data_IF_360193133361
#
_entry.id   IF_360193133361
#
_cell.length_a   1.000
_cell.length_b   1.000
_cell.length_c   1.000
_cell.angle_alpha   90.00
_cell.angle_beta   90.00
_cell.angle_gamma   90.00
#
_symmetry.space_group_name_H-M   'P 1'
#
loop_
_entity.id
_entity.type
_entity.pdbx_description
1 polymer ?
#
# COMPACT_ATOMS: atom_id res chain seq x y z
N UNK A 1 -44.30 27.06 11.33
CA UNK A 1 -43.55 26.61 10.51
C UNK A 1 -42.08 25.77 10.76
N UNK A 2 -41.33 26.74 11.48
CA UNK A 2 -40.04 25.79 12.48
C UNK A 2 -40.19 24.78 12.59
N UNK A 3 -41.10 24.65 14.12
CA UNK A 3 -41.38 23.21 14.83
C UNK A 3 -42.46 22.10 13.94
N UNK A 4 -42.73 22.10 12.80
CA UNK A 4 -43.58 21.33 11.89
C UNK A 4 -41.83 20.91 11.17
N UNK A 5 -41.06 21.57 10.60
CA UNK A 5 -39.72 21.22 10.09
C UNK A 5 -39.07 20.67 10.72
N UNK A 6 -38.78 20.62 12.23
CA UNK A 6 -38.03 20.38 13.13
C UNK A 6 -38.19 18.85 13.55
N UNK A 7 -39.67 18.82 13.64
CA UNK A 7 -40.42 17.40 13.48
C UNK A 7 -39.78 16.63 12.56
N UNK A 8 -40.22 17.06 11.12
CA UNK A 8 -39.69 16.07 10.30
C UNK A 8 -37.73 15.56 10.15
N UNK A 9 -37.28 17.29 10.46
CA UNK A 9 -35.97 16.34 10.52
C UNK A 9 -35.60 15.47 12.18
N UNK A 10 -36.23 15.35 13.08
CA UNK A 10 -36.39 14.54 13.75
C UNK A 10 -36.39 13.21 12.98
N UNK A 11 -37.55 13.36 12.69
CA UNK A 11 -38.00 11.78 12.06
C UNK A 11 -37.23 10.91 10.98
N UNK A 12 -36.97 12.26 10.67
CA UNK A 12 -35.65 11.16 9.65
C UNK A 12 -34.70 11.03 9.81
N UNK A 13 -34.44 11.68 10.77
CA UNK A 13 -33.21 11.22 11.57
C UNK A 13 -33.22 9.72 12.38
N UNK A 14 -34.60 9.88 12.86
CA UNK A 14 -34.48 8.77 13.79
C UNK A 14 -35.04 7.43 12.72
N UNK A 15 -35.38 7.46 11.60
CA UNK A 15 -35.54 6.77 10.98
C UNK A 15 -34.14 6.27 10.13
N UNK A 16 -33.40 7.32 10.11
CA UNK A 16 -32.02 6.79 9.56
C UNK A 16 -31.62 5.38 10.21
N UNK A 17 -31.26 6.32 12.08
CA UNK A 17 -30.87 5.31 12.98
C UNK A 17 -31.18 4.01 13.24
N UNK A 18 -33.00 3.62 12.76
CA UNK A 18 -33.64 2.63 12.75
C UNK A 18 -32.89 1.51 11.71
N UNK A 19 -33.13 2.15 10.18
CA UNK A 19 -32.25 1.37 9.65
C UNK A 19 -30.99 1.66 9.28
N UNK A 20 -30.37 2.10 10.14
CA UNK A 20 -28.76 1.48 10.34
C UNK A 20 -28.88 0.95 11.35
N UNK A 21 -29.41 0.19 12.26
CA UNK A 21 -29.65 -0.61 13.05
C UNK A 21 -30.02 -2.32 12.47
N UNK A 22 -31.15 -2.06 11.36
CA UNK A 22 -31.77 -2.88 10.77
C UNK A 22 -30.20 -3.75 9.70
N UNK A 23 -30.08 -2.63 9.24
CA UNK A 23 -28.48 -2.69 7.98
C UNK A 23 -28.04 -3.54 8.50
N UNK A 24 -27.06 -2.86 10.26
CA UNK A 24 -26.02 -3.45 11.02
C UNK A 24 -26.37 -4.83 11.22
N UNK A 25 -27.21 -5.27 11.63
CA UNK A 25 -27.80 -6.68 12.06
C UNK A 25 -27.90 -7.93 11.64
N UNK A 26 -28.54 -7.51 10.35
CA UNK A 26 -28.96 -8.49 9.42
C UNK A 26 -28.33 -9.15 8.08
N UNK A 27 -27.68 -7.46 7.61
CA UNK A 27 -26.92 -7.68 5.64
C UNK A 27 -25.49 -6.99 6.47
N UNK A 28 -25.05 -6.16 7.14
CA UNK A 28 -23.70 -5.75 6.81
C UNK A 28 -22.86 -6.69 7.51
N UNK A 29 -22.46 -8.55 7.95
CA UNK A 29 -21.88 -9.25 8.07
C UNK A 29 -21.75 -9.68 6.53
N UNK A 30 -22.70 -9.88 5.92
CA UNK A 30 -22.33 -10.67 4.11
C UNK A 30 -21.91 -9.21 3.41
N UNK A 31 -22.64 -8.50 3.58
CA UNK A 31 -21.63 -7.62 2.79
C UNK A 31 -20.22 -7.34 2.91
N UNK A 32 -19.60 -6.84 4.04
CA UNK A 32 -18.44 -7.42 4.40
C UNK A 32 -17.76 -8.23 3.81
N UNK A 33 -18.23 -9.71 3.98
CA UNK A 33 -17.45 -10.99 3.14
C UNK A 33 -17.70 -10.79 1.62
N UNK A 34 -18.47 -10.34 1.22
CA UNK A 34 -18.80 -9.79 -0.38
C UNK A 34 -17.39 -8.83 -0.87
N UNK A 35 -17.64 -8.30 -0.22
CA UNK A 35 -16.61 -6.41 -0.77
C UNK A 35 -15.24 -6.69 -0.14
N UNK A 36 -15.20 -7.29 1.04
CA UNK A 36 -14.24 -6.55 1.96
C UNK A 36 -13.85 -7.83 2.50
N UNK A 37 -13.64 -8.58 2.38
CA UNK A 37 -13.13 -9.76 2.81
C UNK A 37 -11.50 -9.97 3.84
N UNK A 38 -10.82 -8.98 3.14
CA UNK A 38 -9.56 -8.49 3.81
C UNK A 38 -9.41 -7.87 5.23
N UNK A 39 -10.57 -8.13 5.51
CA UNK A 39 -10.92 -7.79 6.99
C UNK A 39 -10.04 -8.98 8.00
N UNK A 40 -10.64 -10.34 7.44
CA UNK A 40 -10.52 -11.41 8.36
C UNK A 40 -8.92 -11.54 8.20
N UNK A 41 -8.51 -10.95 7.27
CA UNK A 41 -6.57 -11.02 8.12
C UNK A 41 -6.37 -10.26 9.01
N UNK A 42 -7.45 -9.11 9.62
CA UNK A 42 -7.45 -8.64 10.99
C UNK A 42 -7.91 -9.40 11.99
N UNK A 43 -9.20 -10.11 11.98
CA UNK A 43 -10.15 -11.08 12.80
C UNK A 43 -9.15 -12.10 12.66
N UNK A 44 -8.11 -12.74 12.19
CA UNK A 44 -7.70 -14.18 12.11
C UNK A 44 -6.83 -13.57 13.13
N UNK A 45 -6.13 -12.04 13.80
CA UNK A 45 -5.20 -12.45 14.57
C UNK A 45 -5.80 -13.23 15.89
N UNK A 46 -5.06 -13.62 16.46
CA UNK A 46 -5.30 -13.97 17.91
C UNK A 46 -4.78 -12.44 19.34
N UNK A 47 -6.05 -12.77 20.00
CA UNK A 47 -6.07 -11.73 21.11
C UNK A 47 -4.68 -11.77 22.33
N UNK A 48 -3.89 -12.57 21.95
CA UNK A 48 -2.68 -13.11 23.00
C UNK A 48 -1.59 -12.79 21.85
N UNK A 49 -1.88 -12.13 20.44
CA UNK A 49 -0.67 -11.09 19.82
C UNK A 49 0.24 -10.33 20.49
N UNK A 50 1.35 -10.66 20.89
CA UNK A 50 2.36 -9.24 20.94
C UNK A 50 2.86 -8.40 20.01
N UNK A 51 3.40 -9.08 19.23
CA UNK A 51 3.88 -8.37 17.79
C UNK A 51 3.09 -8.62 16.37
N UNK A 52 2.40 -8.13 15.85
CA UNK A 52 1.90 -8.11 14.71
C UNK A 52 2.47 -7.28 13.42
N UNK A 53 3.40 -8.40 12.56
CA UNK A 53 4.38 -8.21 11.36
C UNK A 53 3.26 -7.63 10.17
N UNK A 54 2.67 -6.74 9.71
CA UNK A 54 2.13 -5.62 8.46
C UNK A 54 2.61 -5.74 6.97
N UNK A 55 2.44 -6.40 6.18
CA UNK A 55 3.02 -6.30 4.73
C UNK A 55 2.39 -6.44 3.44
N UNK A 56 3.42 -6.27 3.02
CA UNK A 56 2.52 -6.97 1.62
C UNK A 56 3.32 -8.38 0.40
N UNK A 57 2.96 -8.47 -0.61
CA UNK A 57 3.94 -9.77 -0.85
C UNK A 57 5.26 -10.00 -0.74
N UNK A 58 6.10 -9.28 -0.29
CA UNK A 58 7.77 -9.35 -0.12
C UNK A 58 7.33 -10.00 1.85
N UNK A 59 6.65 -10.44 2.67
CA UNK A 59 6.27 -11.03 3.33
C UNK A 59 6.45 -12.57 3.41
N UNK A 60 5.52 -12.84 2.20
CA UNK A 60 5.69 -14.08 2.04
C UNK A 60 6.80 -14.70 0.41
N UNK A 61 7.41 -13.82 0.04
CA UNK A 61 8.19 -14.32 -1.08
C UNK A 61 9.39 -14.92 -0.76
N UNK A 62 9.47 -15.99 -1.34
CA UNK A 62 10.90 -16.80 -1.92
C UNK A 62 11.09 -17.17 -3.19
N UNK A 63 12.64 -17.23 -3.17
CA UNK A 63 12.87 -17.91 -4.32
C UNK A 63 12.95 -19.66 -4.33
N UNK A 64 12.50 -20.38 -5.22
CA UNK A 64 12.05 -21.64 -5.82
C UNK A 64 12.90 -22.61 -4.85
N UNK A 65 14.69 -22.35 -5.20
CA UNK A 65 15.48 -23.10 -4.49
C UNK A 65 15.89 -22.25 -3.49
N UNK A 66 15.26 -21.20 -2.37
CA UNK A 66 15.67 -21.12 -1.20
C UNK A 66 15.55 -22.46 -0.20
N UNK A 67 16.86 -22.01 1.02
CA UNK A 67 16.30 -23.42 1.90
C UNK A 67 14.86 -23.27 2.71
N UNK A 68 14.85 -21.70 3.42
CA UNK A 68 14.02 -21.51 4.07
C UNK A 68 12.85 -20.82 3.32
N UNK A 69 11.31 -20.71 3.58
CA UNK A 69 10.27 -20.22 2.72
C UNK A 69 9.30 -19.58 3.57
N UNK A 70 9.87 -19.64 5.12
CA UNK A 70 9.29 -18.70 5.87
C UNK A 70 8.88 -17.69 5.47
N UNK A 71 8.32 -16.87 5.77
CA UNK A 71 7.96 -15.80 5.76
C UNK A 71 8.70 -14.27 6.67
N UNK A 72 8.78 -13.52 6.92
CA UNK A 72 9.84 -11.97 7.17
C UNK A 72 8.91 -12.47 8.65
N UNK A 73 7.68 -12.69 8.65
CA UNK A 73 6.98 -12.27 10.22
C UNK A 73 7.68 -13.39 11.02
N UNK A 74 7.99 -14.54 10.26
CA UNK A 74 8.38 -16.21 11.49
C UNK A 74 9.71 -15.81 11.56
N UNK A 75 10.78 -15.54 11.01
CA UNK A 75 11.89 -14.83 11.85
C UNK A 75 11.89 -13.65 12.53
N UNK A 76 11.00 -12.81 12.55
CA UNK A 76 10.58 -11.92 14.07
C UNK A 76 10.49 -12.80 14.67
N UNK A 77 9.57 -13.46 14.76
CA UNK A 77 9.15 -14.74 16.13
C UNK A 77 9.96 -15.64 16.27
N UNK A 78 11.19 -16.38 15.74
CA UNK A 78 11.95 -17.18 16.12
C UNK A 78 13.53 -16.33 16.56
N UNK A 79 13.45 -14.39 16.66
CA UNK A 79 14.02 -13.74 17.31
C UNK A 79 13.71 -13.82 18.28
N UNK A 80 12.30 -13.28 18.82
CA UNK A 80 11.90 -13.41 19.94
C UNK A 80 10.64 -14.35 20.48
N UNK A 81 11.53 -15.89 21.13
CA UNK A 81 10.44 -16.87 20.82
C UNK A 81 9.15 -16.87 21.89
N UNK A 82 9.65 -15.71 22.85
CA UNK A 82 8.84 -15.37 24.18
C UNK A 82 7.78 -14.45 23.92
N UNK A 83 7.56 -13.40 22.65
CA UNK A 83 6.63 -12.95 22.31
C UNK A 83 5.77 -13.79 21.36
N UNK A 84 4.70 -13.51 20.94
CA UNK A 84 3.37 -14.24 19.87
C UNK A 84 3.66 -13.16 18.85
N UNK A 85 3.80 -14.07 17.72
CA UNK A 85 4.12 -13.02 16.27
C UNK A 85 3.14 -13.67 15.35
N UNK A 86 1.96 -12.48 15.11
CA UNK A 86 1.62 -12.91 13.81
C UNK A 86 1.91 -12.04 12.62
N UNK A 87 1.04 -11.73 11.51
CA UNK A 87 1.14 -10.97 10.32
C UNK A 87 -0.35 -11.22 9.59
N UNK A 88 -0.03 -9.66 9.20
CA UNK A 88 -1.16 -9.32 8.27
C UNK A 88 -0.77 -9.10 6.71
N UNK A 89 -0.59 -9.92 5.79
CA UNK A 89 0.14 -9.42 4.43
C UNK A 89 -1.28 -9.68 3.71
N UNK A 90 -1.63 -8.95 3.07
CA UNK A 90 -1.88 -8.35 1.56
C UNK A 90 -0.81 -8.37 0.54
N UNK A 91 -0.96 -8.98 -0.52
CA UNK A 91 -0.07 -8.63 -1.50
C UNK A 91 -0.54 -7.66 -2.31
N UNK A 92 0.17 -7.56 -2.84
CA UNK A 92 -0.15 -5.78 -3.46
C UNK A 92 -0.63 -4.69 -2.82
N UNK A 93 -0.77 -4.52 -1.67
CA UNK A 93 -0.73 -3.42 -0.66
C UNK A 93 0.03 -2.62 -0.10
N UNK A 94 0.02 -1.23 0.45
CA UNK A 94 0.66 -0.39 0.95
C UNK A 94 0.04 0.43 1.59
N UNK A 95 0.69 1.10 2.69
CA UNK A 95 0.64 1.91 3.77
C UNK A 95 -0.79 2.64 3.97
N UNK A 96 -1.42 3.30 2.85
CA UNK A 96 -2.73 3.40 3.17
C UNK A 96 -3.79 2.47 2.77
N UNK A 97 -3.69 1.24 2.82
CA UNK A 97 -4.69 0.40 2.95
C UNK A 97 -3.88 -0.73 4.40
N UNK A 98 -2.39 -0.33 4.84
CA UNK A 98 -2.25 -0.57 5.97
C UNK A 98 -3.05 -0.19 7.33
N UNK A 99 -3.02 1.33 7.32
CA UNK A 99 -3.65 1.84 8.21
C UNK A 99 -4.82 1.75 8.03
N UNK A 100 -5.85 1.29 7.11
CA UNK A 100 -7.10 0.96 7.17
C UNK A 100 -7.45 -0.67 7.77
N UNK A 101 -6.65 -1.21 8.31
CA UNK A 101 -6.84 -2.80 8.46
C UNK A 101 -6.00 -2.63 9.96
N UNK A 102 -4.76 -1.84 10.09
CA UNK A 102 -4.30 -1.27 11.50
C UNK A 102 -5.75 -0.84 12.18
N UNK A 103 -6.65 0.11 12.02
CA UNK A 103 -7.53 0.60 12.58
C UNK A 103 -9.04 -0.08 12.72
N UNK A 104 -8.96 -1.68 12.17
CA UNK A 104 -9.87 -2.40 12.34
C UNK A 104 -9.30 -3.26 13.86
N UNK A 105 -7.95 -3.12 14.04
CA UNK A 105 -7.75 -4.30 15.14
C UNK A 105 -8.52 -3.45 16.74
N UNK A 106 -9.35 -4.29 17.16
CA UNK A 106 -9.77 -4.23 18.34
C UNK A 106 -9.31 -3.45 19.56
N UNK A 107 -9.93 -2.54 20.43
CA UNK A 107 -9.34 -1.77 21.40
C UNK A 107 -9.02 -2.50 22.60
N UNK A 108 -9.87 -3.32 22.50
CA UNK A 108 -8.78 -4.04 23.75
C UNK A 108 -8.20 -5.70 23.17
N UNK A 109 -7.68 -5.30 22.20
CA UNK A 109 -6.36 -6.06 21.41
C UNK A 109 -5.23 -5.97 22.54
N UNK A 110 -4.51 -7.26 22.75
CA UNK A 110 -3.13 -6.80 24.31
C UNK A 110 -1.83 -6.84 23.06
N UNK A 111 -1.93 -6.02 21.53
CA UNK A 111 -0.89 -6.10 20.56
C UNK A 111 -0.02 -4.90 21.35
N UNK A 112 1.48 -5.36 20.99
CA UNK A 112 2.55 -3.86 21.68
C UNK A 112 2.85 -3.33 20.89
N UNK A 113 3.27 -4.27 19.45
CA UNK A 113 4.31 -3.37 18.23
C UNK A 113 3.83 -4.00 17.04
N UNK A 114 3.53 -3.12 16.54
CA UNK A 114 3.49 -3.21 15.18
C UNK A 114 5.14 -2.92 14.51
N UNK A 115 5.32 -3.82 13.43
CA UNK A 115 6.04 -3.54 12.89
C UNK A 115 5.59 -3.71 11.10
N UNK A 116 5.81 -2.47 10.51
CA UNK A 116 5.17 -1.79 9.17
C UNK A 116 6.14 -1.88 8.09
N UNK A 117 5.73 -2.90 6.82
CA UNK A 117 6.48 -3.07 5.62
C UNK A 117 6.73 -1.77 5.14
N UNK A 118 8.13 -0.92 4.87
CA UNK A 118 8.28 0.17 4.01
C UNK A 118 8.88 -0.56 2.80
N UNK A 119 8.49 -0.57 1.73
CA UNK A 119 9.22 -1.01 0.53
C UNK A 119 9.09 0.88 -0.11
N UNK A 120 10.41 1.35 -1.17
CA UNK A 120 10.70 2.44 -1.54
C UNK A 120 9.97 2.01 -2.93
N UNK A 121 10.04 1.24 -3.63
CA UNK A 121 8.57 0.90 -4.96
C UNK A 121 7.12 1.40 -4.46
N UNK A 122 6.67 1.58 -3.48
CA UNK A 122 5.74 1.93 -2.57
C UNK A 122 5.38 3.55 -3.28
N UNK A 123 6.45 4.41 -2.99
CA UNK A 123 6.76 5.91 -3.20
C UNK A 123 5.94 6.07 -4.72
N UNK A 124 6.85 5.17 -5.79
CA UNK A 124 6.78 5.37 -7.26
C UNK A 124 5.64 5.88 -7.50
N UNK A 125 5.69 6.42 -8.56
CA UNK A 125 4.31 6.78 -9.45
C UNK A 125 3.41 5.45 -9.94
N UNK A 126 3.62 4.61 -10.51
CA UNK A 126 3.42 3.36 -10.92
C UNK A 126 2.62 1.82 -9.86
N UNK A 127 3.58 2.71 -8.41
CA UNK A 127 2.67 2.20 -7.68
C UNK A 127 1.03 3.09 -6.78
N UNK A 128 1.74 4.29 -7.01
CA UNK A 128 0.60 4.93 -6.15
C UNK A 128 -0.55 4.93 -7.22
N UNK A 129 -0.53 4.92 -8.42
CA UNK A 129 -1.61 4.93 -9.26
C UNK A 129 -1.18 3.24 -10.35
N UNK A 130 -1.25 2.68 -9.53
CA UNK A 130 -1.29 1.21 -9.83
C UNK A 130 -3.13 0.82 -10.44
N UNK A 131 -2.93 -0.04 -11.52
CA UNK A 131 -4.55 -0.58 -11.76
C UNK A 131 -5.44 -1.60 -10.74
N UNK A 132 -4.48 -1.82 -9.52
CA UNK A 132 -4.91 -2.48 -8.56
C UNK A 132 -5.63 -1.47 -7.57
N UNK A 133 -5.29 -0.04 -7.23
CA UNK A 133 -5.48 0.83 -6.23
C UNK A 133 -7.40 0.93 -6.68
N UNK A 134 -8.07 0.91 -7.67
CA UNK A 134 -9.19 0.59 -7.68
C UNK A 134 -9.87 -0.19 -6.84
N UNK A 135 -9.44 -1.71 -7.14
CA UNK A 135 -9.93 -2.53 -6.46
C UNK A 135 -9.40 -2.75 -4.76
N UNK A 136 -7.97 -2.14 -4.95
CA UNK A 136 -7.87 -2.13 -2.83
C UNK A 136 -8.86 -1.27 -2.68
N UNK A 137 -9.12 0.07 -2.89
CA UNK A 137 -9.77 0.81 -2.35
C UNK A 137 -11.48 0.90 -2.66
N UNK A 138 -12.09 -0.25 -2.86
CA UNK A 138 -13.05 -0.53 -3.12
C UNK A 138 -13.09 -1.73 -1.92
N UNK A 139 -12.02 -2.42 -1.14
CA UNK A 139 -12.56 -3.37 -0.45
C UNK A 139 -11.99 -2.92 0.86
N UNK A 140 -12.10 -1.62 1.04
CA UNK A 140 -11.51 -1.36 1.92
C UNK A 140 -13.22 -0.25 2.80
N UNK A 141 -13.98 0.20 1.53
CA UNK A 141 -14.95 0.58 1.83
C UNK A 141 -15.91 0.59 2.91
N UNK A 142 -16.48 -0.70 3.56
CA UNK A 142 -17.08 -0.93 4.50
C UNK A 142 -16.44 -1.10 5.50
N UNK A 143 -14.78 -1.27 5.56
CA UNK A 143 -14.27 -1.54 6.86
C UNK A 143 -13.56 -0.28 7.68
N UNK A 144 -13.92 1.14 6.91
CA UNK A 144 -13.71 2.39 7.20
C UNK A 144 -14.48 2.89 8.56
N UNK A 145 -14.16 3.90 9.44
CA UNK A 145 -14.68 3.89 10.57
C UNK A 145 -15.85 4.87 10.92
N UNK A 146 -16.54 4.39 9.82
CA UNK A 146 -18.33 5.17 9.75
C UNK A 146 -19.35 4.23 10.09
N UNK A 147 -20.63 4.69 10.57
CA UNK A 147 -21.78 3.98 10.38
C UNK A 147 -21.80 2.65 8.85
N UNK A 148 -22.21 1.49 9.61
CA UNK A 148 -22.37 0.87 8.52
C UNK A 148 -22.85 1.28 7.15
N UNK A 149 -24.43 1.72 7.77
CA UNK A 149 -25.15 1.86 6.22
C UNK A 149 -24.81 3.34 5.59
N UNK A 150 -23.72 4.16 6.61
CA UNK A 150 -23.20 5.16 5.43
C UNK A 150 -21.61 4.96 4.65
N UNK A 151 -21.14 3.45 4.75
CA UNK A 151 -20.32 2.58 4.53
C UNK A 151 -21.01 2.33 3.27
N UNK A 152 -22.47 1.52 3.03
CA UNK A 152 -22.95 0.89 2.02
C UNK A 152 -23.71 1.87 1.25
N UNK A 153 -23.70 3.04 1.73
CA UNK A 153 -23.98 4.23 0.66
C UNK A 153 -23.12 4.73 -0.26
N UNK A 154 -21.49 4.73 0.79
CA UNK A 154 -20.67 5.31 -0.31
C UNK A 154 -20.27 4.03 -1.16
N UNK A 155 -20.00 2.99 -0.91
CA UNK A 155 -20.30 1.90 -1.93
C UNK A 155 -20.54 2.10 -2.99
N UNK A 156 -22.44 1.72 -2.57
CA UNK A 156 -23.34 2.13 -3.77
C UNK A 156 -23.11 2.90 -4.94
N UNK A 157 -22.47 4.49 -4.14
CA UNK A 157 -22.75 5.64 -5.34
C UNK A 157 -20.97 5.24 -5.23
N UNK A 158 -20.25 4.31 -5.77
CA UNK A 158 -18.77 4.44 -6.16
C UNK A 158 -17.98 5.12 -5.45
N UNK A 159 -18.49 5.82 -4.34
CA UNK A 159 -17.44 6.95 -3.58
C UNK A 159 -16.15 6.57 -2.89
N UNK A 160 -15.36 5.88 -3.95
CA UNK A 160 -13.82 5.49 -3.94
C UNK A 160 -12.67 5.91 -4.92
N UNK A 161 -11.84 5.81 -4.95
CA UNK A 161 -11.08 6.04 -6.19
C UNK A 161 -11.12 5.06 -7.31
N UNK A 162 -12.00 5.31 -7.72
CA UNK A 162 -12.44 4.67 -9.34
C UNK A 162 -11.85 5.03 -10.44
N UNK A 163 -11.11 4.63 -11.40
CA UNK A 163 -10.44 5.19 -12.16
C UNK A 163 -10.31 3.70 -13.15
N UNK A 164 -10.33 4.21 -14.88
CA UNK A 164 -9.73 3.17 -15.56
C UNK A 164 -8.42 3.15 -15.96
N UNK A 165 -8.09 1.52 -16.08
CA UNK A 165 -6.33 1.35 -16.79
C UNK A 165 -5.73 2.73 -17.40
N UNK A 166 -6.15 3.62 -18.31
CA UNK A 166 -5.87 4.18 -19.71
C UNK A 166 -5.88 5.22 -18.36
N UNK A 167 -6.75 5.78 -17.47
CA UNK A 167 -6.57 6.96 -16.90
C UNK A 167 -5.18 7.13 -15.89
N UNK A 168 -5.14 6.00 -15.32
CA UNK A 168 -4.14 5.44 -14.00
C UNK A 168 -3.10 5.53 -15.08
N UNK A 169 -2.57 4.96 -16.56
CA UNK A 169 -1.67 5.01 -16.95
C UNK A 169 -0.94 5.84 -17.41
N UNK A 170 -2.33 7.11 -17.84
CA UNK A 170 -1.71 8.39 -18.05
C UNK A 170 -1.46 9.12 -16.64
N UNK A 171 -1.66 9.06 -15.23
CA UNK A 171 -1.42 9.93 -14.30
C UNK A 171 0.18 9.27 -13.99
N UNK A 172 0.64 7.97 -14.29
CA UNK A 172 1.86 7.22 -13.77
C UNK A 172 2.80 8.28 -15.05
N UNK A 173 2.69 8.01 -16.20
CA UNK A 173 3.11 8.58 -17.42
C UNK A 173 3.57 10.40 -17.31
N UNK A 174 2.43 10.50 -16.90
CA UNK A 174 2.52 11.97 -16.76
C UNK A 174 3.26 12.40 -15.72
N UNK A 175 3.35 11.71 -14.58
CA UNK A 175 3.85 12.14 -13.16
C UNK A 175 5.72 11.98 -13.72
N UNK A 176 6.23 10.44 -14.02
CA UNK A 176 7.25 10.44 -15.01
C UNK A 176 8.12 11.32 -16.44
N UNK A 177 7.22 12.37 -16.52
CA UNK A 177 7.21 12.93 -17.49
C UNK A 177 7.56 14.26 -16.93
N UNK A 178 6.76 14.52 -15.77
CA UNK A 178 6.90 15.78 -14.93
C UNK A 178 7.78 16.36 -14.10
N UNK A 179 7.73 15.25 -13.33
CA UNK A 179 8.93 14.78 -12.67
C UNK A 179 10.76 14.62 -12.52
N UNK A 180 11.04 16.06 -12.53
CA UNK A 180 12.41 16.34 -12.56
C UNK A 180 13.70 15.78 -11.91
N UNK A 181 15.29 14.98 -12.34
CA UNK A 181 15.65 14.58 -11.59
C UNK A 181 16.56 15.94 -11.36
N UNK A 182 16.56 16.23 -9.83
CA UNK A 182 17.69 17.23 -9.51
C UNK A 182 18.42 16.68 -8.60
N UNK A 183 20.03 16.40 -9.41
CA UNK A 183 21.26 15.65 -9.09
C UNK A 183 22.19 16.93 -8.40
N UNK A 184 23.28 16.56 -7.60
CA UNK A 184 23.97 17.15 -7.65
C UNK A 184 25.59 17.60 -8.82
N UNK A 185 24.98 16.50 -9.95
CA UNK A 185 26.26 16.89 -10.81
C UNK A 185 25.21 16.44 -11.96
N UNK A 186 26.05 17.02 -12.95
CA UNK A 186 25.00 16.68 -14.44
C UNK A 186 24.72 15.43 -14.70
N UNK A 187 23.47 15.04 -14.85
CA UNK A 187 23.15 14.02 -15.24
C UNK A 187 22.30 14.03 -16.77
N UNK A 188 22.81 13.24 -17.70
CA UNK A 188 22.07 13.21 -19.08
C UNK A 188 20.53 13.25 -19.49
N UNK A 189 19.71 13.08 -18.47
CA UNK A 189 18.36 12.52 -18.52
C UNK A 189 17.62 13.11 -17.75
N UNK A 190 16.59 14.10 -17.81
CA UNK A 190 16.26 14.65 -17.36
C UNK A 190 14.85 14.32 -16.23
N UNK A 191 14.63 13.12 -16.57
CA UNK A 191 13.01 12.36 -15.98
C UNK A 191 13.43 10.90 -16.23
N UNK A 192 12.31 10.31 -15.98
CA UNK A 192 11.80 8.97 -15.85
C UNK A 192 12.02 8.42 -17.54
N UNK A 193 10.89 8.97 -18.24
CA UNK A 193 10.71 8.75 -19.88
C UNK A 193 11.74 8.53 -20.79
N UNK A 194 12.72 9.43 -20.50
CA UNK A 194 14.10 9.97 -21.22
C UNK A 194 14.91 9.15 -20.92
N UNK A 195 14.93 8.41 -19.92
CA UNK A 195 16.32 7.94 -19.00
C UNK A 195 15.96 6.05 -19.74
N UNK A 196 14.35 5.58 -19.33
CA UNK A 196 14.00 4.42 -19.94
C UNK A 196 13.90 4.24 -21.26
N UNK A 197 13.76 5.25 -22.52
CA UNK A 197 13.98 5.84 -23.75
C UNK A 197 15.32 5.61 -24.12
N UNK A 198 15.98 6.17 -23.59
CA UNK A 198 17.20 6.07 -24.09
C UNK A 198 17.81 4.83 -23.75
N UNK A 199 17.41 4.09 -22.84
CA UNK A 199 17.77 2.49 -22.18
C UNK A 199 17.41 1.99 -23.32
N UNK A 200 15.92 1.51 -23.70
CA UNK A 200 15.41 1.07 -24.66
C UNK A 200 16.13 0.74 -26.03
N UNK A 201 16.50 2.22 -25.86
CA UNK A 201 17.39 2.46 -27.80
C UNK A 201 18.31 1.78 -27.75
N UNK A 202 19.11 2.20 -26.53
CA UNK A 202 20.36 2.00 -26.72
C UNK A 202 21.11 0.43 -26.63
N UNK A 203 19.89 0.22 -25.75
CA UNK A 203 20.35 -1.73 -25.26
C UNK A 203 21.42 -1.98 -24.46
N UNK A 204 21.40 -2.22 -23.33
CA UNK A 204 22.55 -3.56 -23.10
C UNK A 204 22.81 -4.47 -23.98
N UNK A 205 24.47 -4.69 -24.18
CA UNK A 205 24.99 -5.40 -25.17
C UNK A 205 25.39 -6.75 -24.36
N UNK A 206 25.61 -7.92 -25.02
CA UNK A 206 25.79 -8.86 -24.97
C UNK A 206 27.40 -9.19 -25.26
N UNK A 207 28.14 -10.34 -24.79
CA UNK A 207 29.78 -10.85 -25.00
C UNK A 207 29.73 -10.66 -27.08
N UNK A 208 28.90 -10.57 -27.32
CA UNK A 208 29.13 -10.74 -28.84
C UNK A 208 28.88 -9.18 -29.86
N UNK A 209 28.63 -7.91 -28.63
CA UNK A 209 28.04 -6.63 -29.07
C UNK A 209 26.27 -6.87 -29.44
N UNK A 210 26.14 -7.88 -29.45
CA UNK A 210 24.45 -7.10 -30.12
C UNK A 210 23.88 -7.04 -28.41
N UNK A 211 22.42 -6.48 -28.81
CA UNK A 211 21.29 -6.08 -27.97
C UNK A 211 20.84 -7.63 -26.99
N UNK A 212 21.26 -7.40 -26.05
CA UNK A 212 20.50 -8.33 -24.70
C UNK A 212 18.90 -7.48 -24.42
N UNK A 213 18.11 -8.16 -24.87
CA UNK A 213 17.24 -7.94 -24.92
C UNK A 213 16.28 -8.19 -23.31
N UNK A 214 16.76 -9.56 -22.69
CA UNK A 214 15.98 -9.21 -21.52
C UNK A 214 16.65 -8.53 -20.48
N UNK A 215 17.90 -8.08 -20.54
CA UNK A 215 18.85 -7.14 -19.49
C UNK A 215 18.81 -5.83 -19.62
N UNK A 216 18.38 -5.61 -21.32
CA UNK A 216 18.11 -4.52 -21.45
C UNK A 216 16.20 -3.75 -20.50
N UNK A 217 15.15 -5.09 -21.22
CA UNK A 217 13.86 -5.10 -19.85
C UNK A 217 14.13 -4.83 -19.44
N UNK A 218 14.94 -5.52 -18.03
CA UNK A 218 15.44 -5.61 -16.89
C UNK A 218 16.02 -4.60 -16.46
N UNK A 219 16.93 -3.73 -17.13
CA UNK A 219 17.19 -2.48 -16.73
C UNK A 219 15.93 -1.00 -17.02
N UNK A 220 15.44 -1.25 -17.86
CA UNK A 220 14.32 -0.31 -17.68
C UNK A 220 13.10 -0.29 -16.59
N UNK A 221 12.86 -1.86 -16.21
CA UNK A 221 12.37 -2.04 -15.05
C UNK A 221 12.64 -1.40 -14.02
N UNK A 222 14.09 -2.00 -13.66
CA UNK A 222 14.52 -0.97 -12.82
C UNK A 222 14.65 0.64 -12.98
N UNK A 223 14.91 1.36 -14.07
CA UNK A 223 15.02 2.80 -14.19
C UNK A 223 12.98 3.35 -14.10
N UNK A 224 12.42 2.51 -14.40
CA UNK A 224 10.82 2.79 -14.08
C UNK A 224 10.37 2.80 -12.68
N UNK A 225 11.05 2.00 -11.80
CA UNK A 225 10.21 1.61 -10.05
C UNK A 225 11.05 2.64 -9.74
N UNK A 226 12.50 2.37 -9.79
CA UNK A 226 13.68 3.19 -8.76
C UNK A 226 14.25 4.74 -9.38
N UNK A 227 14.26 4.60 -10.72
CA UNK A 227 14.36 5.93 -10.87
C UNK A 227 13.63 7.72 -10.65
N UNK A 228 13.33 7.53 -9.08
CA UNK A 228 12.22 9.14 -8.88
C UNK A 228 13.35 9.55 -7.63
N UNK A 229 13.08 10.73 -7.49
CA UNK A 229 13.36 11.62 -6.31
C UNK A 229 12.35 11.60 -5.44
N UNK A 230 12.57 11.16 -4.02
CA UNK A 230 11.43 10.79 -2.84
C UNK A 230 10.76 12.62 -3.01
N UNK A 231 9.60 12.69 -3.25
CA UNK A 231 8.73 14.33 -2.95
C UNK A 231 8.81 13.95 -1.44
N UNK A 232 9.43 14.39 -0.29
CA UNK A 232 9.06 14.38 1.11
C UNK A 232 7.79 15.28 1.44
N UNK A 233 7.18 15.78 0.78
CA UNK A 233 6.32 16.87 1.52
C UNK A 233 4.82 16.21 1.09
N UNK A 234 4.52 16.07 -0.23
CA UNK A 234 3.37 15.98 -1.51
C UNK A 234 3.44 14.21 -1.49
N UNK A 235 4.26 13.40 -1.54
CA UNK A 235 4.03 12.14 -1.70
C UNK A 235 2.83 10.85 -0.44
N UNK A 236 1.58 11.17 -1.23
CA UNK A 236 0.55 10.27 -0.67
C UNK A 236 1.41 8.96 0.45
N UNK A 237 2.71 8.29 0.17
CA UNK A 237 2.87 7.60 1.12
C UNK A 237 3.58 8.29 2.25
N UNK A 238 4.22 9.12 1.86
CA UNK A 238 4.65 10.11 3.01
C UNK A 238 3.34 10.03 3.91
N UNK A 239 2.72 10.12 3.29
CA UNK A 239 1.47 10.88 4.18
C UNK A 239 0.32 9.67 5.01
N UNK A 240 0.36 8.50 4.41
CA UNK A 240 -0.10 7.21 4.44
C UNK A 240 0.61 6.69 6.08
N UNK A 241 1.72 6.56 6.03
CA UNK A 241 2.66 6.36 7.17
C UNK A 241 2.65 7.43 8.66
N UNK A 242 2.83 8.45 8.02
CA UNK A 242 2.55 9.63 8.85
C UNK A 242 1.16 8.91 9.97
N UNK A 243 -0.07 9.26 9.28
CA UNK A 243 -1.52 8.51 9.88
C UNK A 243 -0.91 7.62 10.74
N UNK A 244 0.03 6.24 9.75
CA UNK A 244 -0.24 5.22 11.18
C UNK A 244 0.88 4.99 11.98
N UNK A 245 1.43 6.52 11.91
CA UNK A 245 2.58 7.03 13.48
C UNK A 245 1.35 7.21 14.11
N UNK A 246 0.49 8.66 13.98
CA UNK A 246 -0.53 8.84 14.95
C UNK A 246 -1.52 7.58 15.47
N UNK A 247 -1.85 7.01 14.22
CA UNK A 247 -2.47 5.71 15.01
C UNK A 247 -1.73 4.76 15.95
N UNK A 248 -0.41 4.92 15.74
CA UNK A 248 -0.04 3.94 16.52
C UNK A 248 0.20 4.52 18.00
N UNK A 249 0.11 5.63 18.03
CA UNK A 249 0.55 7.16 19.37
C UNK A 249 -0.47 6.72 20.28
N UNK A 250 -1.70 6.67 19.46
CA UNK A 250 -3.09 7.09 19.56
C UNK A 250 -3.46 5.61 20.36
N UNK A 251 -3.14 4.44 19.95
CA UNK A 251 -2.96 3.31 20.51
C UNK A 251 -1.81 2.81 21.51
N UNK A 252 -1.15 3.48 21.70
CA UNK A 252 0.21 2.97 22.94
C UNK A 252 1.06 2.21 22.03
N UNK A 253 0.72 1.88 20.66
CA UNK A 253 1.53 0.81 20.03
C UNK A 253 3.38 1.27 20.13
N UNK A 254 4.06 0.33 20.15
CA UNK A 254 5.33 0.53 20.03
C UNK A 254 5.35 0.12 18.19
N UNK A 255 5.89 1.07 17.79
CA UNK A 255 5.94 1.01 15.92
C UNK A 255 7.34 0.95 15.49
N UNK A 256 7.52 -0.18 14.72
CA UNK A 256 9.03 -0.20 14.00
C UNK A 256 8.43 0.16 12.56
N UNK A 257 9.42 0.32 11.33
CA UNK A 257 9.48 0.40 10.04
C UNK A 257 10.26 -0.34 9.58
N UNK A 258 9.98 -2.11 9.18
CA UNK A 258 10.80 -2.81 8.13
C UNK A 258 11.39 -2.24 7.03
N UNK A 259 12.31 -1.27 7.28
CA UNK A 259 13.02 -1.44 5.51
C UNK A 259 13.27 -2.27 4.85
N UNK A 260 12.57 -2.02 3.79
CA UNK A 260 13.22 -3.77 2.89
C UNK A 260 14.31 -3.09 1.92
N UNK A 261 15.20 -4.30 1.71
CA UNK A 261 16.59 -4.08 0.95
C UNK A 261 16.13 -3.96 -0.64
N UNK A 262 17.14 -3.44 -1.05
CA UNK A 262 16.80 -3.72 -3.05
C UNK A 262 17.65 -4.56 -3.34
N UNK A 263 17.59 -4.83 -4.62
CA UNK A 263 19.07 -5.39 -5.26
C UNK A 263 20.12 -4.37 -5.81
N UNK A 264 20.54 -3.39 -4.99
CA UNK A 264 21.39 -2.07 -5.55
C UNK A 264 22.80 -2.86 -6.73
N UNK A 265 22.97 -4.48 -6.01
CA UNK A 265 24.24 -4.50 -6.69
C UNK A 265 23.84 -4.93 -8.69
N UNK A 266 22.67 -5.58 -8.57
CA UNK A 266 22.36 -5.60 -9.96
C UNK A 266 21.63 -4.35 -10.57
N UNK A 267 21.07 -3.41 -9.64
CA UNK A 267 20.96 -2.35 -9.86
C UNK A 267 22.08 -1.36 -10.90
N UNK A 268 23.09 -1.67 -9.92
CA UNK A 268 24.13 -1.16 -10.23
C UNK A 268 24.91 -1.67 -11.75
N UNK A 269 24.81 -2.74 -11.78
CA UNK A 269 25.32 -3.33 -13.10
C UNK A 269 24.46 -3.26 -14.43
N UNK A 270 23.07 -2.99 -13.95
CA UNK A 270 22.41 -2.93 -15.28
C UNK A 270 22.30 -1.88 -15.65
N UNK A 271 22.37 0.14 -14.89
CA UNK A 271 22.17 0.84 -15.08
C UNK A 271 23.17 1.74 -14.79
N UNK A 272 23.63 1.44 -13.44
CA UNK A 272 24.61 2.50 -13.15
C UNK A 272 24.66 2.70 -12.19
N UNK A 273 25.91 3.90 -11.51
CA UNK A 273 25.60 4.30 -9.74
C UNK A 273 24.54 5.19 -9.46
N UNK A 274 24.27 6.19 -10.87
CA UNK A 274 23.17 7.17 -10.88
C UNK A 274 21.72 6.63 -10.36
N UNK A 275 21.33 5.37 -10.55
CA UNK A 275 19.99 5.05 -10.28
C UNK A 275 20.28 4.70 -8.37
N UNK A 276 21.69 4.82 -8.08
CA UNK A 276 21.85 3.74 -6.81
C UNK A 276 22.01 5.05 -5.75
N UNK A 277 22.48 6.59 -6.33
CA UNK A 277 22.36 7.64 -5.70
C UNK A 277 21.06 8.08 -5.31
N UNK A 278 19.51 7.90 -6.57
CA UNK A 278 18.62 8.26 -5.69
C UNK A 278 17.31 7.99 -5.07
#
# INVERSE_FOLDING_TARGET
>A
MYKKILLKISFLFLLIIIVNFIYSKWFYETDIQEHSEIINLVRDIPNNADIIYIGESSNITFRGDDIDKRPISAFVGDYFPELNTFDITKPASHAGIYKVLLENIPVDSKVKTIVVTLNLRSFNATWIYSNLETSLQKSLVLIKPYPPLFNRFLLSFKAYDIKSESERERQFKNKWRTDKFHLPYEFQFQNVIEWDKWMANSGIKDSNGNIDYEQTELACHYIKTYGFQLDTINNIRIKDFNEIIELAHKRGWNLVFNLLAENTEKAKELVGNDLIYM
#
